data_IF_209012830426
#
_entry.id   IF_209012830426
#
_cell.length_a   1.000
_cell.length_b   1.000
_cell.length_c   1.000
_cell.angle_alpha   90.00
_cell.angle_beta   90.00
_cell.angle_gamma   90.00
#
_symmetry.space_group_name_H-M   'P 1'
#
loop_
_entity.id
_entity.type
_entity.pdbx_description
1 polymer ?
#
# COMPACT_ATOMS: atom_id res chain seq x y z
N UNK A 1 11.62 1.76 -2.16
CA UNK A 1 10.64 1.99 -1.48
C UNK A 1 10.40 1.47 -0.23
N UNK A 2 10.14 1.83 0.91
CA UNK A 2 10.14 1.08 1.80
C UNK A 2 8.97 1.10 2.65
N UNK A 3 7.94 0.49 2.87
CA UNK A 3 6.54 0.19 4.00
C UNK A 3 6.97 -0.33 5.19
N UNK A 4 6.29 -0.08 5.88
CA UNK A 4 6.07 0.03 7.32
C UNK A 4 4.99 -0.11 8.00
N UNK A 5 4.53 -1.05 8.29
CA UNK A 5 2.97 -1.14 9.51
C UNK A 5 4.04 -1.22 11.16
N UNK A 6 3.28 0.19 11.43
CA UNK A 6 3.73 0.19 12.84
C UNK A 6 4.93 0.65 12.89
N UNK A 7 6.03 -0.23 13.55
CA UNK A 7 7.51 -0.46 13.52
C UNK A 7 8.07 -1.66 12.67
N UNK A 8 7.23 -2.03 12.06
CA UNK A 8 7.37 -3.49 11.17
C UNK A 8 7.97 -3.04 9.94
N UNK A 9 9.31 -3.00 9.45
CA UNK A 9 9.70 -3.08 7.84
C UNK A 9 9.17 -3.87 7.30
N UNK A 10 8.21 -3.78 6.31
CA UNK A 10 7.55 -5.16 4.94
C UNK A 10 9.21 -5.19 4.00
N UNK A 11 9.14 -6.53 3.68
CA UNK A 11 9.74 -6.76 2.61
C UNK A 11 9.54 -7.73 1.46
N UNK A 12 9.85 -8.09 0.40
CA UNK A 12 9.01 -9.09 -0.21
C UNK A 12 8.93 -10.57 0.49
N UNK A 13 7.98 -10.99 0.33
CA UNK A 13 7.82 -12.35 0.54
C UNK A 13 7.81 -12.29 2.44
N UNK A 14 7.53 -11.18 2.80
CA UNK A 14 7.84 -11.36 4.31
C UNK A 14 6.01 -11.49 4.85
N UNK A 15 5.98 -12.39 6.08
CA UNK A 15 4.66 -12.47 6.47
C UNK A 15 4.32 -11.68 7.59
N UNK A 16 3.20 -10.72 7.35
CA UNK A 16 2.55 -9.90 8.59
C UNK A 16 1.25 -10.71 8.91
N UNK A 17 0.91 -10.24 10.05
CA UNK A 17 -0.43 -10.55 10.47
C UNK A 17 -1.45 -9.61 10.10
N UNK A 18 -2.17 -10.42 10.06
CA UNK A 18 -3.74 -8.89 9.59
C UNK A 18 -3.80 -7.95 10.67
N UNK A 19 -3.58 -8.24 11.98
CA UNK A 19 -4.21 -7.07 12.68
C UNK A 19 -2.78 -6.27 12.89
N UNK A 20 -1.55 -6.63 12.43
CA UNK A 20 0.06 -5.52 12.36
C UNK A 20 -1.12 -4.54 10.92
N UNK A 21 -1.85 -5.11 10.12
CA UNK A 21 -2.07 -4.33 9.07
C UNK A 21 -3.58 -3.83 9.43
N UNK A 22 -3.90 -3.00 10.67
CA UNK A 22 -5.06 -2.37 10.53
C UNK A 22 -5.01 -1.15 9.54
N UNK A 23 -4.43 -0.45 10.76
CA UNK A 23 -4.08 0.97 9.72
C UNK A 23 -3.19 1.37 8.40
N UNK A 24 -3.35 1.95 7.69
CA UNK A 24 -2.30 2.38 6.69
C UNK A 24 -0.83 2.49 6.88
N UNK A 25 -0.17 1.61 6.10
CA UNK A 25 1.26 1.80 6.24
C UNK A 25 1.85 3.10 6.25
N UNK A 26 2.93 3.21 7.07
CA UNK A 26 4.00 4.16 6.77
C UNK A 26 4.84 4.25 5.10
N UNK A 27 4.51 4.67 4.19
CA UNK A 27 5.48 4.52 3.04
C UNK A 27 6.07 5.64 2.28
N UNK A 28 8.09 5.09 2.65
CA UNK A 28 8.85 5.94 1.70
C UNK A 28 9.38 5.87 0.23
N UNK A 29 8.82 6.40 -0.72
CA UNK A 29 9.21 6.15 -2.10
C UNK A 29 10.33 7.78 -2.31
N UNK A 30 11.27 7.60 -3.25
CA UNK A 30 11.99 8.46 -3.97
C UNK A 30 11.42 8.68 -5.53
N UNK A 31 10.05 9.61 -5.90
CA UNK A 31 9.91 9.85 -7.09
C UNK A 31 10.94 11.11 -7.68
N UNK A 32 10.90 11.01 -9.07
CA UNK A 32 11.44 12.42 -9.71
C UNK A 32 10.24 13.25 -9.34
N UNK A 33 11.26 15.15 -9.35
CA UNK A 33 10.18 15.91 -9.23
C UNK A 33 9.60 16.35 -10.79
N UNK A 34 8.37 16.66 -10.50
CA UNK A 34 7.19 16.94 -11.80
C UNK A 34 7.16 15.49 -12.29
N UNK A 35 6.62 14.51 -11.52
CA UNK A 35 6.17 13.66 -11.87
C UNK A 35 5.21 13.15 -10.95
N UNK A 36 4.10 12.20 -11.38
CA UNK A 36 2.73 11.96 -10.30
C UNK A 36 2.71 10.00 -10.54
N UNK A 37 2.71 10.08 -9.18
CA UNK A 37 2.67 8.31 -8.77
C UNK A 37 1.45 8.00 -8.49
N UNK A 38 1.11 6.70 -8.31
CA UNK A 38 -0.35 6.06 -8.13
C UNK A 38 0.39 4.79 -7.25
N UNK A 39 -0.18 4.69 -6.19
CA UNK A 39 -0.13 3.57 -4.85
C UNK A 39 -1.18 2.81 -5.33
N UNK A 40 -1.27 1.14 -5.54
CA UNK A 40 -2.14 0.37 -5.73
C UNK A 40 -1.55 -0.75 -4.55
N UNK A 41 -2.64 -1.13 -4.02
CA UNK A 41 -2.13 -2.30 -2.75
C UNK A 41 -3.60 -3.16 -3.19
N UNK A 42 -3.20 -4.54 -3.25
CA UNK A 42 -3.92 -5.29 -4.31
C UNK A 42 -3.52 -6.63 -3.37
N UNK A 43 -4.70 -7.56 -3.77
CA UNK A 43 -4.90 -9.15 -2.89
C UNK A 43 -5.05 -9.94 -4.24
N UNK A 44 -4.24 -10.45 -4.96
CA UNK A 44 -4.23 -11.40 -6.13
C UNK A 44 -4.99 -12.77 -5.55
N UNK A 45 -5.05 -13.40 -4.04
CA UNK A 45 -5.42 -14.44 -3.80
C UNK A 45 -6.66 -14.40 -2.93
N UNK A 46 -7.42 -13.13 -3.12
CA UNK A 46 -8.61 -13.29 -2.34
C UNK A 46 -9.97 -14.41 -2.82
N UNK A 47 -10.69 -14.45 -2.16
CA UNK A 47 -10.27 -15.37 -0.26
C UNK A 47 -9.39 -15.70 0.22
N UNK A 48 -8.78 -17.10 -1.16
CA UNK A 48 -7.90 -17.83 -0.70
C UNK A 48 -6.61 -18.37 -1.73
N UNK A 49 -5.13 -18.72 -1.81
CA UNK A 49 -4.43 -18.39 -2.69
C UNK A 49 -4.89 -19.67 -3.65
N UNK A 50 -5.74 -20.57 -2.78
CA UNK A 50 -6.10 -21.84 -3.22
C UNK A 50 -7.77 -21.92 -4.25
N UNK A 51 -8.01 -20.73 -4.14
CA UNK A 51 -9.84 -20.47 -4.66
C UNK A 51 -9.84 -18.75 -4.88
N UNK A 52 -8.98 -18.19 -5.48
CA UNK A 52 -8.90 -16.69 -5.15
C UNK A 52 -9.92 -16.28 -6.45
N UNK A 53 -11.19 -16.70 -6.37
CA UNK A 53 -12.45 -16.54 -7.01
C UNK A 53 -12.65 -14.44 -7.09
N UNK A 54 -12.55 -14.30 -6.05
CA UNK A 54 -12.39 -12.48 -5.50
C UNK A 54 -11.24 -12.08 -6.25
N UNK A 55 -10.02 -12.42 -6.95
CA UNK A 55 -9.26 -11.57 -7.37
C UNK A 55 -9.42 -10.83 -8.77
N UNK A 56 -9.14 -9.56 -8.64
CA UNK A 56 -8.12 -8.59 -7.58
C UNK A 56 -9.09 -8.11 -6.94
N UNK A 57 -8.46 -8.57 -4.94
CA UNK A 57 -9.81 -7.76 -4.51
C UNK A 57 -8.36 -6.44 -4.01
N UNK A 58 -8.82 -5.22 -4.45
CA UNK A 58 -8.34 -3.77 -4.44
C UNK A 58 -8.35 -3.46 -3.18
N UNK A 59 -7.25 -3.36 -1.69
CA UNK A 59 -7.35 -2.91 -0.57
C UNK A 59 -7.42 -1.34 -0.54
N UNK A 60 -6.26 -1.08 -1.22
CA UNK A 60 -6.30 1.06 -1.04
C UNK A 60 -5.62 1.38 -2.30
N UNK A 61 -5.93 2.59 -2.85
CA UNK A 61 -5.30 3.20 -3.96
C UNK A 61 -5.56 4.83 -3.98
N UNK A 62 -4.65 5.39 -3.89
CA UNK A 62 -3.80 6.53 -3.74
C UNK A 62 -2.86 7.30 -4.96
N UNK A 63 -3.69 8.02 -5.66
CA UNK A 63 -3.28 8.99 -6.49
C UNK A 63 -2.62 9.99 -6.59
N UNK A 64 -2.22 11.12 -7.78
CA UNK A 64 -1.95 12.27 -7.64
C UNK A 64 -0.61 12.57 -6.46
N UNK A 65 0.05 11.48 -6.25
CA UNK A 65 0.98 11.67 -5.24
C UNK A 65 2.34 12.38 -6.36
N UNK A 66 2.68 13.51 -5.50
CA UNK A 66 4.27 14.14 -6.32
C UNK A 66 5.21 14.05 -5.94
N UNK A 67 6.05 13.38 -7.21
CA UNK A 67 7.43 12.92 -6.72
C UNK A 67 8.49 13.69 -6.14
N UNK A 68 9.52 13.41 -5.74
CA UNK A 68 10.32 14.98 -5.44
C UNK A 68 10.73 14.97 -3.98
N UNK A 69 9.41 14.47 -2.88
CA UNK A 69 9.19 14.67 -1.52
C UNK A 69 9.33 13.45 -0.68
N UNK A 70 10.16 13.17 0.11
CA UNK A 70 10.21 11.72 1.02
C UNK A 70 9.18 11.82 1.80
N UNK A 71 7.93 10.88 1.32
CA UNK A 71 6.86 10.73 1.97
C UNK A 71 7.13 9.72 3.51
N UNK A 72 7.64 10.43 4.50
CA UNK A 72 7.46 10.51 6.06
C UNK A 72 6.26 9.80 6.67
N UNK A 73 5.48 10.52 6.26
CA UNK A 73 4.43 10.41 7.42
C UNK A 73 2.48 10.06 7.10
N UNK A 74 2.16 11.00 5.89
CA UNK A 74 1.20 10.97 4.57
C UNK A 74 1.16 10.61 3.66
N UNK A 75 0.63 9.74 2.55
CA UNK A 75 1.37 10.27 1.57
C UNK A 75 -0.28 11.51 0.88
N UNK A 76 0.92 12.44 0.46
CA UNK A 76 -0.06 13.67 0.02
C UNK A 76 -0.73 13.48 -1.31
N UNK A 77 -0.93 12.10 -1.79
CA UNK A 77 -1.93 12.04 -3.10
C UNK A 77 -3.41 11.93 -2.54
N UNK A 78 -4.51 12.09 -3.27
CA UNK A 78 -5.87 11.92 -3.61
C UNK A 78 -6.15 10.49 -3.22
N UNK A 79 -6.60 10.02 -1.96
CA UNK A 79 -7.32 8.56 -1.76
C UNK A 79 -8.61 8.55 -2.55
N UNK A 80 -8.37 7.37 -3.32
CA UNK A 80 -9.76 7.08 -3.94
C UNK A 80 -10.22 5.74 -3.53
N UNK A 81 -9.56 4.34 -3.03
CA UNK A 81 -10.09 3.29 -2.05
C UNK A 81 -9.50 3.78 -0.86
N UNK A 82 -10.17 3.80 -0.05
CA UNK A 82 -9.68 4.11 1.55
C UNK A 82 -9.26 2.76 1.33
N UNK A 83 -8.44 2.08 2.67
CA UNK A 83 -7.99 0.89 2.86
C UNK A 83 -8.79 0.10 3.83
N UNK A 84 -8.85 -1.16 2.96
CA UNK A 84 -9.39 -2.08 3.66
C UNK A 84 -8.90 -3.42 4.10
N UNK A 85 -9.69 -3.96 4.92
CA UNK A 85 -9.01 -5.23 5.40
C UNK A 85 -9.61 -6.88 4.88
N UNK A 86 -9.00 -7.62 4.93
CA UNK A 86 -9.97 -9.26 4.67
C UNK A 86 -8.74 -10.16 5.70
#
# INVERSE_FOLDING_TARGET
>A
MSVYFGSKHVTNGCDIKPSMAINPPKITFTGHPGELYTLVMTDPDAPSPSEPSMREWVHWIVCDIPGGQTLSERISGKTLVSKRNH
#
